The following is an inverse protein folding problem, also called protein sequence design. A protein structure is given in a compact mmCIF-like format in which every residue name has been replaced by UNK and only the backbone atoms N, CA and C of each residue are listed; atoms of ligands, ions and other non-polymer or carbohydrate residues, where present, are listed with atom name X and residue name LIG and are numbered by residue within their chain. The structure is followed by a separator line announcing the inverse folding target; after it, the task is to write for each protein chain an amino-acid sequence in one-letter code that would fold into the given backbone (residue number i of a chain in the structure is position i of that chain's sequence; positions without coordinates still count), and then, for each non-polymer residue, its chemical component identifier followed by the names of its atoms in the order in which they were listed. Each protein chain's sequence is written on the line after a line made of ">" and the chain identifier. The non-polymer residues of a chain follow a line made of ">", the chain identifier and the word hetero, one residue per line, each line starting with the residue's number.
data_IF_669897486602
#
_entry.id   IF_669897486602
#
_cell.length_a   1.000
_cell.length_b   1.000
_cell.length_c   1.000
_cell.angle_alpha   90.00
_cell.angle_beta   90.00
_cell.angle_gamma   90.00
#
_symmetry.space_group_name_H-M   'P 1'
#
loop_
_entity.id
_entity.type
_entity.pdbx_description
1 polymer ?
#
# COMPACT_ATOMS: atom_id res chain seq x y z
N UNK A 1 -39.73 45.28 -5.04
CA UNK A 1 -38.43 45.29 -4.52
C UNK A 1 -37.58 43.65 -5.26
N UNK A 2 -37.02 44.13 -6.24
CA UNK A 2 -35.97 43.13 -7.62
C UNK A 2 -34.99 42.81 -7.10
N UNK A 3 -33.91 43.52 -6.25
CA UNK A 3 -32.60 43.68 -5.69
C UNK A 3 -31.93 42.54 -5.10
N UNK A 4 -33.19 42.30 -4.43
CA UNK A 4 -32.44 41.00 -3.32
C UNK A 4 -32.31 39.45 -4.51
N UNK A 5 -33.12 39.54 -4.89
CA UNK A 5 -33.25 38.25 -5.74
C UNK A 5 -31.64 37.95 -6.68
N UNK A 6 -31.15 38.76 -7.24
CA UNK A 6 -30.21 38.91 -8.05
C UNK A 6 -28.42 38.82 -7.50
N UNK A 7 -29.01 39.41 -5.86
CA UNK A 7 -27.82 39.45 -5.22
C UNK A 7 -27.71 38.18 -5.01
N UNK A 8 -28.51 37.12 -4.02
CA UNK A 8 -28.70 35.82 -4.18
C UNK A 8 -28.74 34.56 -5.03
N UNK A 9 -28.89 34.84 -6.31
CA UNK A 9 -28.49 34.04 -7.13
C UNK A 9 -27.17 34.05 -7.43
N UNK A 10 -25.97 35.90 -7.39
CA UNK A 10 -25.15 35.63 -7.50
C UNK A 10 -24.06 35.02 -6.59
N UNK A 11 -24.65 34.78 -5.39
CA UNK A 11 -23.79 34.37 -4.13
C UNK A 11 -23.68 32.88 -4.20
N UNK A 12 -25.17 32.43 -4.97
CA UNK A 12 -24.92 30.59 -5.23
C UNK A 12 -24.26 30.77 -6.27
N UNK A 13 -24.17 31.37 -7.54
CA UNK A 13 -23.48 30.79 -8.00
C UNK A 13 -21.97 30.82 -7.99
N UNK A 14 -21.18 32.22 -7.15
CA UNK A 14 -19.89 32.00 -6.69
C UNK A 14 -19.64 31.20 -5.45
N UNK A 15 -20.59 30.78 -5.09
CA UNK A 15 -20.42 29.56 -3.91
C UNK A 15 -20.33 28.12 -4.81
N UNK A 16 -20.84 28.03 -6.00
CA UNK A 16 -20.69 26.61 -6.74
C UNK A 16 -19.53 26.80 -7.60
N UNK A 17 -19.12 27.85 -7.98
CA UNK A 17 -17.94 28.02 -8.90
C UNK A 17 -16.64 28.06 -7.72
N UNK A 18 -16.86 28.30 -6.80
CA UNK A 18 -15.46 27.94 -5.53
C UNK A 18 -15.70 26.65 -5.54
N UNK A 19 -16.79 25.89 -4.89
CA UNK A 19 -16.94 23.83 -5.23
C UNK A 19 -16.62 23.36 -5.83
N UNK A 20 -16.88 23.81 -7.10
CA UNK A 20 -15.84 23.64 -8.48
C UNK A 20 -14.60 23.56 -8.16
N UNK A 21 -14.17 24.73 -8.16
CA UNK A 21 -12.63 24.81 -7.96
C UNK A 21 -11.98 23.96 -7.52
N UNK A 22 -12.46 23.97 -5.99
CA UNK A 22 -11.87 23.24 -4.64
C UNK A 22 -11.65 21.28 -5.15
N UNK A 23 -12.78 21.08 -5.82
CA UNK A 23 -13.34 20.10 -6.05
C UNK A 23 -12.33 19.53 -7.12
N UNK A 24 -11.72 20.11 -7.89
CA UNK A 24 -11.27 20.31 -9.75
C UNK A 24 -9.62 20.08 -8.98
N UNK A 25 -9.69 21.00 -7.87
CA UNK A 25 -7.78 20.83 -7.69
C UNK A 25 -7.56 19.48 -6.51
N UNK A 26 -8.62 18.95 -6.06
CA UNK A 26 -8.49 17.96 -5.09
C UNK A 26 -8.52 16.79 -6.18
N UNK A 27 -9.29 16.43 -6.97
CA UNK A 27 -9.20 15.58 -8.00
C UNK A 27 -7.57 15.27 -8.55
N UNK A 28 -7.03 17.08 -9.03
CA UNK A 28 -5.66 16.84 -9.68
C UNK A 28 -4.81 16.38 -8.64
N UNK A 29 -4.59 16.72 -6.94
CA UNK A 29 -3.86 16.58 -6.09
C UNK A 29 -3.98 14.99 -6.33
N UNK A 30 -5.18 14.34 -6.22
CA UNK A 30 -5.42 13.03 -5.84
C UNK A 30 -4.75 12.26 -6.82
N UNK A 31 -4.95 12.89 -8.70
CA UNK A 31 -4.19 12.02 -9.76
C UNK A 31 -2.90 12.27 -9.36
N UNK A 32 -2.21 13.27 -9.13
CA UNK A 32 -0.98 13.63 -8.78
C UNK A 32 0.09 12.69 -7.76
N UNK A 33 -0.91 12.15 -6.83
CA UNK A 33 -0.45 11.53 -5.83
C UNK A 33 0.02 10.26 -5.74
N UNK A 34 -1.07 9.50 -6.99
CA UNK A 34 -1.37 8.22 -7.48
C UNK A 34 -0.27 8.15 -8.50
N UNK A 35 -0.09 8.85 -9.34
CA UNK A 35 1.21 8.99 -9.90
C UNK A 35 2.62 8.76 -9.33
N UNK A 36 2.40 9.55 -8.07
CA UNK A 36 3.86 9.38 -7.33
C UNK A 36 3.58 7.96 -6.57
N UNK A 37 2.95 7.79 -6.29
CA UNK A 37 2.81 6.15 -5.57
C UNK A 37 3.19 4.84 -7.01
N UNK A 38 2.71 5.15 -7.92
CA UNK A 38 2.58 4.03 -8.91
C UNK A 38 4.11 4.38 -9.52
N UNK A 39 4.57 5.44 -9.69
CA UNK A 39 5.98 5.58 -9.37
C UNK A 39 7.27 5.12 -8.54
N UNK A 40 6.73 5.53 -7.30
CA UNK A 40 7.45 4.59 -6.20
C UNK A 40 7.56 3.26 -6.18
N UNK A 41 6.05 2.39 -6.81
CA UNK A 41 6.40 1.27 -6.45
C UNK A 41 6.83 0.62 -7.98
N UNK A 42 6.68 1.18 -8.38
CA UNK A 42 7.42 0.69 -10.30
C UNK A 42 9.10 0.90 -9.75
N UNK A 43 9.36 2.03 -9.36
CA UNK A 43 10.82 2.12 -9.14
C UNK A 43 11.42 1.13 -7.64
N UNK A 44 10.41 0.81 -7.11
CA UNK A 44 11.29 -0.39 -5.83
C UNK A 44 11.03 -1.32 -6.50
N UNK A 45 10.21 -1.94 -7.62
CA UNK A 45 10.08 -2.88 -8.13
C UNK A 45 11.78 -3.24 -8.84
N UNK A 46 12.34 -2.67 -9.25
CA UNK A 46 13.43 -2.83 -9.92
C UNK A 46 15.14 -2.66 -8.85
N UNK A 47 14.49 -2.70 -7.40
CA UNK A 47 15.77 -3.47 -6.49
C UNK A 47 15.77 -5.03 -6.43
N UNK A 48 16.77 -4.87 -6.46
CA UNK A 48 17.06 -6.48 -6.40
C UNK A 48 17.44 -6.93 -4.98
N UNK A 49 17.30 -8.28 -4.57
CA UNK A 49 17.73 -8.91 -3.10
C UNK A 49 19.38 -9.15 -3.34
N UNK A 50 20.09 -8.13 -2.57
CA UNK A 50 21.57 -8.69 -2.37
C UNK A 50 22.17 -7.16 -3.05
N UNK A 51 21.38 -6.02 -3.99
CA UNK A 51 21.75 -4.92 -4.30
C UNK A 51 22.69 -4.11 -2.70
N UNK A 52 23.32 -3.52 -3.23
CA UNK A 52 23.91 -2.14 -1.97
C UNK A 52 23.02 -1.53 -1.37
N UNK A 53 23.42 -1.18 -0.23
CA UNK A 53 22.21 0.06 0.44
C UNK A 53 23.15 1.21 -0.25
N UNK A 54 23.62 1.53 -0.55
CA UNK A 54 24.27 2.66 -1.57
C UNK A 54 23.59 2.75 -2.61
N UNK A 55 23.07 1.74 -3.30
CA UNK A 55 22.74 2.33 -4.76
C UNK A 55 21.13 1.84 -4.24
N UNK A 56 20.22 1.77 -3.44
CA UNK A 56 19.04 2.16 -3.13
C UNK A 56 18.51 3.70 -2.25
N UNK A 57 20.08 4.44 -1.80
CA UNK A 57 20.12 5.60 -1.23
C UNK A 57 19.01 6.88 -2.13
N UNK A 58 19.32 6.83 -3.10
CA UNK A 58 18.47 7.91 -4.20
C UNK A 58 17.45 7.50 -4.24
N UNK A 59 16.93 6.40 -4.12
CA UNK A 59 15.10 6.18 -4.19
C UNK A 59 14.48 6.67 -2.76
N UNK A 60 15.03 6.07 -1.43
CA UNK A 60 14.74 6.49 -0.01
C UNK A 60 14.83 7.87 0.22
N UNK A 61 16.03 8.49 -0.26
CA UNK A 61 15.77 10.37 -0.69
C UNK A 61 14.73 11.23 -1.15
N UNK A 62 14.56 10.04 -2.38
CA UNK A 62 13.36 11.13 -3.52
C UNK A 62 12.32 10.86 -3.02
N UNK A 63 11.55 9.88 -1.80
CA UNK A 63 10.18 9.89 -1.55
C UNK A 63 10.38 9.35 -0.14
N UNK A 64 11.65 10.41 0.85
CA UNK A 64 11.58 11.33 2.27
C UNK A 64 11.72 9.94 2.92
N UNK A 65 12.19 8.78 2.78
CA UNK A 65 11.83 7.77 3.66
C UNK A 65 13.22 7.81 4.93
N UNK A 66 12.70 6.86 6.04
CA UNK A 66 13.25 7.41 7.07
C UNK A 66 13.58 5.74 7.43
N UNK A 67 15.34 5.61 8.27
CA UNK A 67 15.61 4.47 8.51
C UNK A 67 14.97 4.17 10.10
N UNK A 68 15.02 3.03 10.38
CA UNK A 68 14.43 2.27 11.76
C UNK A 68 15.22 0.87 11.87
N UNK A 69 14.87 0.24 13.35
CA UNK A 69 15.31 -0.79 13.10
C UNK A 69 14.28 -1.61 13.80
N UNK A 70 14.09 -3.03 13.28
CA UNK A 70 13.10 -3.67 14.04
C UNK A 70 12.60 -4.06 14.98
N UNK A 71 12.11 -4.46 15.59
CA UNK A 71 11.73 -5.16 16.99
C UNK A 71 12.80 -6.46 17.34
N UNK A 72 13.52 -6.26 18.03
CA UNK A 72 14.26 -7.72 18.50
C UNK A 72 13.23 -9.05 18.32
N UNK A 73 13.46 -10.56 18.14
CA UNK A 73 12.65 -11.33 18.10
C UNK A 73 13.16 -11.67 19.53
N UNK A 74 11.61 -12.52 20.32
CA UNK A 74 11.75 -12.89 21.91
C UNK A 74 12.48 -13.91 22.30
N UNK A 75 12.77 -13.90 23.43
CA UNK A 75 13.65 -15.01 24.02
C UNK A 75 13.64 -16.51 23.39
N UNK A 76 14.59 -17.20 22.91
CA UNK A 76 14.30 -18.27 22.48
C UNK A 76 13.74 -19.54 23.16
N UNK A 77 14.22 -19.04 24.34
CA UNK A 77 13.17 -20.48 25.63
C UNK A 77 11.67 -20.15 25.30
N UNK A 78 11.13 -18.89 24.65
CA UNK A 78 9.78 -18.45 24.76
C UNK A 78 9.44 -18.94 23.30
N UNK A 79 10.00 -19.36 22.69
CA UNK A 79 9.49 -20.05 21.37
C UNK A 79 8.76 -21.70 21.20
N UNK A 80 7.65 -21.60 20.91
CA UNK A 80 6.79 -23.05 20.96
C UNK A 80 7.82 -23.81 19.76
N UNK A 81 8.10 -23.04 18.73
CA UNK A 81 9.31 -23.72 17.61
C UNK A 81 9.87 -23.38 17.28
N UNK A 82 10.95 -23.95 17.94
CA UNK A 82 12.73 -23.45 17.83
C UNK A 82 12.95 -23.79 16.77
N UNK A 83 12.46 -24.56 15.76
CA UNK A 83 13.17 -24.34 14.66
C UNK A 83 12.80 -23.13 13.39
N UNK A 84 11.46 -22.84 13.38
CA UNK A 84 10.85 -21.77 12.93
C UNK A 84 11.71 -20.44 13.87
N UNK A 85 12.18 -20.77 15.11
CA UNK A 85 12.53 -19.41 15.25
C UNK A 85 14.07 -19.29 14.86
N UNK A 86 14.91 -20.64 15.14
CA UNK A 86 16.40 -20.24 14.26
C UNK A 86 16.15 -20.44 12.87
N UNK A 87 15.36 -20.10 12.54
CA UNK A 87 15.08 -20.13 10.66
C UNK A 87 14.88 -18.15 11.02
N UNK A 88 14.11 -17.92 11.19
CA UNK A 88 13.79 -16.37 11.83
C UNK A 88 14.91 -15.79 12.12
N UNK A 89 15.49 -16.19 12.69
CA UNK A 89 16.94 -15.29 13.70
C UNK A 89 17.98 -15.01 12.35
N UNK A 90 18.15 -16.74 11.79
CA UNK A 90 19.00 -15.89 10.67
C UNK A 90 18.67 -15.11 9.56
N UNK A 91 17.39 -14.59 9.90
CA UNK A 91 16.77 -13.70 8.23
C UNK A 91 16.17 -12.34 8.87
N UNK A 92 16.29 -12.05 10.57
CA UNK A 92 16.50 -10.86 10.71
C UNK A 92 17.15 -10.22 10.21
N UNK A 93 16.98 -8.71 9.41
CA UNK A 93 17.62 -7.41 9.15
C UNK A 93 17.67 -6.41 10.24
N UNK A 94 18.78 -6.34 9.83
CA UNK A 94 19.97 -5.26 10.64
C UNK A 94 19.18 -3.68 10.74
N UNK A 95 18.83 -3.62 9.97
CA UNK A 95 17.41 -1.74 10.08
C UNK A 95 16.85 -2.31 8.56
N UNK A 96 15.70 -1.59 8.60
CA UNK A 96 15.01 -0.81 7.31
C UNK A 96 14.77 0.32 7.25
N UNK A 97 14.38 0.25 5.98
CA UNK A 97 13.52 1.73 5.12
C UNK A 97 12.14 1.94 4.76
N UNK A 98 11.80 2.73 5.63
CA UNK A 98 10.52 2.56 4.95
C UNK A 98 9.74 4.14 4.22
N UNK A 99 9.39 4.09 3.18
CA UNK A 99 8.60 5.25 2.77
C UNK A 99 7.12 5.10 2.18
N UNK A 100 6.23 6.18 2.48
CA UNK A 100 5.10 5.90 2.18
C UNK A 100 4.49 7.31 1.16
N UNK A 101 3.41 7.50 0.58
CA UNK A 101 2.69 8.22 0.02
C UNK A 101 1.14 7.53 0.87
N UNK A 102 0.94 8.73 1.37
CA UNK A 102 -0.66 8.40 2.00
C UNK A 102 -1.31 10.16 1.53
N UNK A 103 -1.97 10.29 0.60
CA UNK A 103 -2.27 11.86 0.18
C UNK A 103 -2.82 12.56 1.27
N UNK A 104 -3.83 11.70 2.09
CA UNK A 104 -5.18 12.00 3.04
C UNK A 104 -4.57 11.48 4.68
N UNK A 105 -2.96 11.25 4.76
CA UNK A 105 -2.09 10.92 5.77
C UNK A 105 -3.10 9.90 6.87
N UNK A 106 -3.67 8.79 6.11
CA UNK A 106 -3.93 7.54 7.23
C UNK A 106 -3.01 6.51 7.52
N UNK A 107 -1.58 6.46 6.68
CA UNK A 107 -0.76 5.03 7.13
C UNK A 107 0.32 5.56 7.59
N UNK A 108 0.16 6.63 8.48
CA UNK A 108 1.30 7.41 9.02
C UNK A 108 1.92 6.24 9.90
N UNK A 109 2.90 5.69 9.45
CA UNK A 109 3.79 4.54 10.16
C UNK A 109 4.60 5.37 11.73
N UNK A 110 4.04 5.28 12.97
CA UNK A 110 4.18 5.38 14.08
C UNK A 110 5.31 6.42 14.60
N UNK A 111 4.73 7.99 13.81
CA UNK A 111 5.25 8.91 14.20
C UNK A 111 6.77 9.32 13.66
N UNK A 112 7.05 8.58 12.87
CA UNK A 112 8.39 8.81 12.26
C UNK A 112 8.70 9.77 10.82
N UNK A 113 7.81 9.52 10.41
CA UNK A 113 6.90 10.72 8.91
C UNK A 113 6.51 11.78 9.21
N UNK A 114 7.38 12.88 8.68
CA UNK A 114 7.23 14.28 8.71
C UNK A 114 6.08 14.48 8.31
N UNK A 115 5.04 15.09 8.80
CA UNK A 115 3.85 15.15 8.09
C UNK A 115 3.37 16.60 7.93
N UNK A 116 3.78 16.78 6.03
CA UNK A 116 3.82 17.64 5.50
C UNK A 116 2.82 18.84 5.80
N UNK A 117 2.21 20.11 5.15
CA UNK A 117 1.78 21.32 5.59
C UNK A 117 0.39 20.74 4.84
N UNK A 118 1.18 20.47 3.40
CA UNK A 118 0.10 20.29 2.59
C UNK A 118 -1.05 19.05 2.83
N UNK A 119 -0.09 17.87 3.33
CA UNK A 119 -1.11 16.45 3.70
C UNK A 119 -2.02 16.81 4.83
N UNK A 120 -2.02 17.42 5.62
CA UNK A 120 -2.44 18.18 6.56
C UNK A 120 -3.67 18.57 6.28
N UNK A 121 -3.30 19.95 5.94
CA UNK A 121 -4.42 20.57 4.93
C UNK A 121 -5.81 19.90 4.02
N UNK A 122 -5.40 19.14 3.16
CA UNK A 122 -5.79 17.84 2.65
C UNK A 122 -6.82 17.06 3.73
N UNK A 123 -5.98 16.88 4.31
CA UNK A 123 -6.99 15.72 5.53
C UNK A 123 -7.89 16.51 6.40
N UNK A 124 -7.63 17.73 6.84
CA UNK A 124 -8.39 18.34 7.38
C UNK A 124 -9.76 18.79 6.55
N UNK A 125 -9.61 18.87 5.41
CA UNK A 125 -10.49 19.07 4.09
C UNK A 125 -11.29 17.97 3.88
N UNK A 126 -10.72 16.69 3.85
CA UNK A 126 -11.46 15.91 3.46
C UNK A 126 -12.08 15.13 5.11
N UNK A 127 -11.45 15.36 5.64
CA UNK A 127 -12.23 14.77 7.15
C UNK A 127 -13.52 15.66 7.36
N UNK A 128 -13.49 16.42 7.28
CA UNK A 128 -14.71 17.37 7.06
C UNK A 128 -16.22 16.71 5.86
N UNK A 129 -15.46 16.31 4.88
CA UNK A 129 -16.66 15.04 3.88
C UNK A 129 -16.76 13.98 4.81
N UNK A 130 -18.33 14.00 4.64
CA UNK A 130 -18.75 12.52 5.30
C UNK A 130 -18.13 11.16 4.81
N UNK A 131 -17.65 10.31 5.20
CA UNK A 131 -16.90 8.93 4.09
C UNK A 131 -17.70 8.39 2.91
N UNK A 132 -19.37 8.24 3.24
CA UNK A 132 -20.25 8.37 2.25
C UNK A 132 -20.19 9.12 0.90
N UNK A 133 -19.69 10.76 1.11
CA UNK A 133 -19.40 11.58 0.16
C UNK A 133 -18.09 11.47 -0.43
N UNK A 134 -17.21 11.05 0.37
CA UNK A 134 -15.76 10.71 -0.25
C UNK A 134 -15.57 9.27 -1.30
N UNK A 135 -16.23 8.94 -1.31
CA UNK A 135 -16.46 7.27 -2.12
C UNK A 135 -17.39 8.02 -3.15
N UNK A 136 -18.03 8.47 -3.11
CA UNK A 136 -19.01 8.94 -4.56
C UNK A 136 -17.80 10.29 -5.37
N UNK A 137 -17.09 10.78 -4.52
CA UNK A 137 -16.62 12.18 -5.47
C UNK A 137 -15.09 11.62 -6.20
N UNK A 138 -14.87 10.31 -5.25
CA UNK A 138 -13.33 9.68 -5.46
C UNK A 138 -12.11 10.10 -4.99
N UNK A 139 -12.50 10.56 -3.63
CA UNK A 139 -11.75 10.93 -2.39
C UNK A 139 -11.79 10.03 -1.51
N UNK A 140 -11.84 8.63 -1.56
CA UNK A 140 -11.49 7.23 -1.11
C UNK A 140 -10.11 7.17 -0.38
N UNK A 141 -10.05 7.43 0.86
CA UNK A 141 -8.78 6.98 1.98
C UNK A 141 -7.75 5.68 0.97
N UNK A 142 -6.44 6.14 1.13
CA UNK A 142 -5.65 5.43 0.25
C UNK A 142 -4.17 5.37 0.56
N UNK A 143 -3.67 4.55 0.79
CA UNK A 143 -1.89 5.03 0.67
C UNK A 143 -1.05 3.50 -0.06
N UNK A 144 -0.11 4.05 -0.50
CA UNK A 144 1.05 3.26 -0.69
C UNK A 144 2.06 3.24 0.34
N UNK A 145 2.87 2.07 0.57
CA UNK A 145 4.21 1.83 1.01
C UNK A 145 5.06 1.11 0.59
N UNK A 146 6.60 1.46 0.53
CA UNK A 146 7.76 0.81 0.48
C UNK A 146 8.06 0.24 1.50
N UNK A 147 9.00 -0.87 1.64
CA UNK A 147 9.59 -0.70 2.68
C UNK A 147 10.92 -1.76 2.11
N UNK A 148 12.15 -1.61 2.89
CA UNK A 148 13.70 -1.83 2.35
C UNK A 148 13.95 -2.83 3.71
N UNK A 149 14.50 -3.96 3.50
CA UNK A 149 14.77 -4.81 4.56
C UNK A 149 16.63 -4.83 4.36
N UNK A 150 17.48 -4.15 4.68
CA UNK A 150 19.01 -4.59 4.81
C UNK A 150 19.39 -4.97 5.99
N UNK A 151 20.61 -5.92 5.39
CA UNK A 151 21.14 -6.83 6.54
C UNK A 151 22.75 -7.32 5.50
N UNK A 152 24.20 -6.37 6.38
CA UNK A 152 25.20 -6.69 5.78
C UNK A 152 25.48 -5.50 4.95
N UNK A 153 24.74 -4.46 5.07
CA UNK A 153 24.89 -3.52 3.87
C UNK A 153 24.27 -3.97 2.53
N UNK A 154 23.06 -4.84 2.32
CA UNK A 154 22.88 -5.47 1.38
C UNK A 154 21.06 -5.65 1.59
N UNK A 155 20.53 -4.93 0.32
CA UNK A 155 18.64 -5.28 0.47
C UNK A 155 18.97 -7.18 0.75
N UNK A 156 18.02 -7.24 1.51
CA UNK A 156 17.54 -8.23 1.93
C UNK A 156 16.30 -9.04 1.80
N UNK A 157 15.25 -7.78 1.17
CA UNK A 157 13.73 -7.71 1.23
C UNK A 157 13.74 -6.33 0.51
N UNK A 158 12.65 -6.26 -0.45
CA UNK A 158 11.64 -5.30 -1.31
C UNK A 158 10.87 -5.29 -0.86
N UNK A 159 9.25 -4.89 -0.14
CA UNK A 159 7.73 -4.66 -0.35
C UNK A 159 7.21 -4.00 -0.96
N UNK A 160 6.47 -3.78 -1.84
CA UNK A 160 5.50 -2.73 -1.78
C UNK A 160 3.91 -3.14 -1.58
N UNK A 161 2.98 -1.85 -1.19
CA UNK A 161 2.09 -2.33 -0.22
C UNK A 161 0.90 -0.77 -0.63
N UNK A 162 -0.41 -1.48 -1.18
CA UNK A 162 -1.17 -0.51 -1.28
C UNK A 162 -2.13 -0.89 -0.71
N UNK A 163 -2.87 0.18 0.06
CA UNK A 163 -4.01 0.33 0.92
C UNK A 163 -5.32 1.02 0.27
N UNK A 164 -6.35 0.79 0.27
CA UNK A 164 -7.34 1.73 -0.55
C UNK A 164 -8.92 0.93 0.85
N UNK A 165 -9.67 2.32 1.02
CA UNK A 165 -10.81 2.32 1.56
C UNK A 165 -11.87 1.98 0.40
N UNK A 166 -12.07 -0.03 0.67
CA UNK A 166 -13.23 -0.38 -0.69
C UNK A 166 -14.79 -0.15 -0.34
N UNK A 167 -15.15 -0.81 -0.29
CA UNK A 167 -17.00 -0.52 -0.60
C UNK A 167 -17.30 -0.42 1.02
N UNK A 168 -17.32 -1.75 1.72
CA UNK A 168 -17.51 -2.39 2.64
C UNK A 168 -16.34 -2.91 3.87
N UNK A 169 -14.68 -3.12 3.03
CA UNK A 169 -13.69 -3.18 4.38
C UNK A 169 -12.53 -2.45 3.53
N UNK A 170 -11.71 -2.14 4.06
CA UNK A 170 -9.93 -2.29 3.70
C UNK A 170 -9.80 -3.44 2.93
N UNK A 171 -8.98 -2.78 1.72
CA UNK A 171 -8.38 -3.92 0.69
C UNK A 171 -7.13 -3.46 0.51
N UNK A 172 -6.12 -4.16 0.97
CA UNK A 172 -4.81 -4.23 0.57
C UNK A 172 -4.12 -5.20 -0.58
N UNK A 173 -3.00 -5.14 -1.09
CA UNK A 173 -2.42 -5.68 -2.09
C UNK A 173 -1.06 -5.00 -1.74
N UNK A 174 -0.28 -6.51 -1.22
CA UNK A 174 1.27 -6.27 -1.32
C UNK A 174 2.05 -6.82 -2.52
N UNK A 175 3.29 -7.24 -2.57
CA UNK A 175 3.97 -7.67 -3.08
C UNK A 175 5.56 -7.78 -1.95
N UNK A 176 5.90 -8.74 -2.34
CA UNK A 176 7.40 -8.74 -1.26
C UNK A 176 8.53 -9.56 -1.91
N UNK A 177 9.74 -8.83 -2.58
CA UNK A 177 10.38 -9.76 -3.31
C UNK A 177 11.74 -10.37 -1.51
N UNK A 178 11.90 -11.45 -1.49
CA UNK A 178 12.61 -11.52 -0.32
C UNK A 178 13.79 -12.36 -0.40
N UNK A 179 14.77 -12.78 0.12
CA UNK A 179 16.12 -13.56 0.02
C UNK A 179 15.26 -15.50 0.12
N UNK A 180 14.79 -15.22 0.43
CA UNK A 180 14.19 -16.43 1.40
C UNK A 180 12.72 -16.48 2.07
N UNK A 181 11.76 -17.76 1.82
CA UNK A 181 10.58 -17.48 2.37
C UNK A 181 10.56 -17.23 3.91
N UNK A 182 9.37 -16.62 4.34
CA UNK A 182 9.44 -16.20 5.41
C UNK A 182 9.25 -17.18 6.89
N UNK A 183 8.51 -18.48 6.18
CA UNK A 183 8.08 -19.83 6.93
C UNK A 183 9.41 -20.82 6.69
N UNK A 184 9.72 -21.43 7.67
CA UNK A 184 10.30 -22.52 7.33
C UNK A 184 9.55 -24.04 6.29
N UNK A 185 8.33 -23.85 6.20
CA UNK A 185 7.55 -24.81 5.51
C UNK A 185 7.72 -24.45 4.35
N UNK A 186 8.03 -23.33 3.61
CA UNK A 186 7.53 -22.88 2.62
C UNK A 186 8.56 -22.37 1.96
N UNK A 187 9.78 -22.37 2.67
CA UNK A 187 11.20 -22.77 1.58
C UNK A 187 11.53 -23.37 0.44
N UNK A 188 10.84 -24.26 -0.25
CA UNK A 188 10.40 -25.34 -1.47
C UNK A 188 10.21 -24.21 -2.37
N UNK A 189 9.54 -23.21 -1.84
CA UNK A 189 8.42 -22.54 -2.99
C UNK A 189 9.28 -21.48 -3.13
N UNK A 190 9.42 -20.83 -4.79
CA UNK A 190 9.64 -19.85 -5.02
C UNK A 190 8.62 -18.56 -5.26
N UNK A 191 7.31 -18.70 -5.22
CA UNK A 191 6.47 -17.89 -5.07
C UNK A 191 5.32 -18.65 -4.22
N UNK A 192 4.31 -17.53 -3.52
CA UNK A 192 3.01 -17.82 -2.70
C UNK A 192 2.49 -16.57 -2.71
N UNK A 193 1.26 -16.91 -2.40
CA UNK A 193 -0.45 -16.14 -2.24
C UNK A 193 -0.86 -16.20 -0.85
N UNK A 194 -1.02 -15.28 -0.19
CA UNK A 194 -1.43 -15.33 1.02
C UNK A 194 -2.17 -14.81 1.47
N UNK A 195 -2.89 -14.54 2.64
CA UNK A 195 -3.91 -13.49 3.23
C UNK A 195 -3.64 -12.82 4.27
N UNK A 196 -3.75 -11.92 4.37
CA UNK A 196 -3.36 -11.06 6.37
C UNK A 196 -4.76 -10.12 6.54
N UNK A 197 -5.26 -9.89 7.69
CA UNK A 197 -6.17 -9.07 8.05
C UNK A 197 -5.53 -7.81 8.60
N UNK A 198 -6.38 -7.02 7.98
CA UNK A 198 -6.09 -5.30 8.22
C UNK A 198 -7.05 -5.08 9.38
N UNK A 199 -6.21 -4.31 10.37
CA UNK A 199 -6.67 -3.56 11.85
C UNK A 199 -6.06 -2.32 11.48
N UNK A 200 -7.29 -1.46 11.21
CA UNK A 200 -7.61 0.19 10.76
C UNK A 200 -8.04 0.62 12.12
N UNK A 201 -7.67 1.94 12.41
CA UNK A 201 -8.34 2.53 12.83
C UNK A 201 -10.22 2.97 12.91
N UNK A 202 -10.19 2.78 11.81
CA UNK A 202 -11.64 3.41 11.05
C UNK A 202 -12.10 2.35 10.75
N UNK A 203 -11.87 0.85 10.93
CA UNK A 203 -12.47 -0.79 10.17
C UNK A 203 -11.14 -1.73 10.19
N UNK A 204 -12.07 -2.83 9.62
CA UNK A 204 -10.61 -3.96 9.52
C UNK A 204 -10.89 -4.15 7.59
N UNK A 205 -10.42 -5.01 7.19
CA UNK A 205 -10.11 -5.45 6.05
C UNK A 205 -9.22 -6.95 5.59
N UNK A 206 -8.82 -6.69 4.31
CA UNK A 206 -8.19 -7.88 3.90
C UNK A 206 -6.82 -7.47 3.29
N UNK A 207 -5.83 -8.16 3.25
CA UNK A 207 -4.56 -7.83 2.13
C UNK A 207 -4.21 -9.42 1.65
N UNK A 208 -3.94 -9.26 0.34
CA UNK A 208 -3.60 -9.94 -0.65
C UNK A 208 -2.06 -10.12 -0.46
N UNK A 209 -1.37 -11.00 0.14
CA UNK A 209 -0.08 -10.98 0.40
C UNK A 209 1.13 -11.46 -0.78
N UNK A 210 1.48 -11.51 -1.51
CA UNK A 210 2.61 -12.39 -2.58
C UNK A 210 3.65 -12.24 -2.31
N UNK A 211 4.16 -12.77 -2.38
CA UNK A 211 5.55 -13.22 -1.75
C UNK A 211 6.44 -13.88 -2.70
N UNK A 212 7.72 -13.95 -2.87
CA UNK A 212 8.84 -14.29 -3.99
C UNK A 212 9.75 -14.35 -3.41
N UNK A 213 10.86 -15.23 -4.53
CA UNK A 213 12.15 -15.05 -4.19
C UNK A 213 12.65 -14.97 -5.74
N UNK A 214 13.98 -14.76 -6.24
CA UNK A 214 14.70 -14.27 -6.63
C UNK A 214 14.58 -15.64 -7.73
N UNK A 215 13.90 -16.27 -7.61
CA UNK A 215 13.84 -18.40 -8.39
C UNK A 215 12.60 -17.92 -9.11
N UNK A 216 11.59 -17.01 -8.63
CA UNK A 216 9.88 -16.71 -9.41
C UNK A 216 10.69 -16.63 -10.85
N UNK A 217 9.25 -17.46 -11.64
CA UNK A 217 9.08 -17.00 -12.41
C UNK A 217 8.55 -15.68 -12.93
N UNK A 218 9.06 -15.69 -14.51
CA UNK A 218 8.34 -13.81 -14.41
C UNK A 218 6.79 -13.48 -14.69
N UNK A 219 5.88 -14.76 -15.03
CA UNK A 219 4.41 -15.10 -14.69
C UNK A 219 4.25 -14.91 -13.18
N UNK A 220 4.92 -15.40 -12.24
CA UNK A 220 4.64 -15.05 -10.97
C UNK A 220 5.00 -13.53 -10.07
N UNK A 221 6.05 -12.77 -10.75
CA UNK A 221 6.66 -11.77 -10.59
C UNK A 221 5.42 -10.75 -11.22
N UNK A 222 5.19 -11.15 -12.26
CA UNK A 222 3.95 -10.16 -12.96
C UNK A 222 2.58 -10.27 -12.21
N UNK A 223 2.41 -11.59 -11.36
CA UNK A 223 1.02 -11.61 -10.89
C UNK A 223 0.47 -10.92 -9.53
N UNK A 224 2.41 -10.89 -8.75
CA UNK A 224 2.24 -10.17 -7.53
C UNK A 224 2.35 -8.88 -7.63
N UNK A 225 3.25 -8.30 -8.67
CA UNK A 225 3.30 -6.92 -9.09
C UNK A 225 2.33 -5.87 -9.25
N UNK A 226 1.37 -6.41 -10.09
CA UNK A 226 0.57 -5.81 -10.80
C UNK A 226 -1.12 -5.62 -10.29
N UNK A 227 -1.26 -3.79 -9.73
CA UNK A 227 -2.32 -3.61 -9.31
C UNK A 227 -3.40 -2.82 -10.14
N UNK A 228 -3.99 -2.32 -9.67
CA UNK A 228 -5.36 -1.45 -10.46
C UNK A 228 -5.09 -0.21 -9.90
N UNK A 229 -4.08 0.82 -10.44
CA UNK A 229 -3.79 1.97 -9.49
C UNK A 229 -4.94 2.99 -9.84
N UNK A 230 -5.99 3.05 -10.97
CA UNK A 230 -6.92 3.65 -11.41
C UNK A 230 -8.01 3.62 -10.55
N UNK A 231 -8.23 2.67 -9.48
CA UNK A 231 -9.40 2.24 -8.65
C UNK A 231 -8.88 3.70 -7.19
N UNK A 232 -7.93 3.67 -7.39
CA UNK A 232 -7.61 4.91 -5.91
C UNK A 232 -7.66 6.51 -6.16
N UNK A 233 -8.28 6.77 -6.83
CA UNK A 233 -9.06 7.78 -7.33
C UNK A 233 -10.05 8.13 -8.16
N UNK A 234 -10.67 6.74 -8.28
CA UNK A 234 -12.07 6.33 -9.15
C UNK A 234 -13.28 6.46 -8.12
N UNK A 235 -14.08 7.54 -8.87
CA UNK A 235 -15.85 7.46 -8.02
C UNK A 235 -16.00 6.04 -8.14
N UNK A 236 -15.73 5.09 -8.81
CA UNK A 236 -16.44 3.89 -8.68
C UNK A 236 -15.87 2.95 -7.71
N UNK A 237 -14.76 2.89 -7.24
CA UNK A 237 -13.48 2.85 -6.44
C UNK A 237 -13.09 1.41 -6.97
N UNK A 238 -12.52 1.02 -5.83
CA UNK A 238 -12.63 -1.00 -5.64
C UNK A 238 -13.33 -1.31 -5.09
N UNK A 239 -14.07 -2.26 -5.29
CA UNK A 239 -15.36 -3.15 -4.45
C UNK A 239 -14.89 -4.28 -4.14
N UNK A 240 -13.70 -5.19 -4.46
CA UNK A 240 -12.91 -5.95 -3.73
C UNK A 240 -11.59 -6.23 -4.40
N UNK A 241 -11.04 -7.18 -4.35
CA UNK A 241 -9.70 -7.95 -4.91
C UNK A 241 -9.73 -8.10 -6.55
N UNK A 242 -11.01 -8.03 -6.87
CA UNK A 242 -10.82 -8.41 -8.27
C UNK A 242 -10.35 -7.00 -9.05
N UNK A 243 -11.24 -6.12 -8.17
CA UNK A 243 -10.56 -5.16 -9.24
C UNK A 243 -9.46 -4.46 -8.81
N UNK A 244 -8.83 -4.54 -7.56
CA UNK A 244 -7.33 -4.09 -7.16
C UNK A 244 -6.11 -4.80 -7.57
N UNK A 245 -6.53 -6.20 -7.67
CA UNK A 245 -5.15 -7.33 -7.75
C UNK A 245 -5.87 -8.29 -8.39
N UNK A 246 -6.66 -8.18 -9.72
CA UNK A 246 -6.83 -8.58 -10.76
C UNK A 246 -6.40 -9.56 -10.99
N UNK A 247 -4.74 -9.65 -11.56
CA UNK A 247 -4.06 -10.33 -11.79
C UNK A 247 -3.38 -11.55 -10.72
N UNK A 248 -3.02 -11.13 -9.28
CA UNK A 248 -2.95 -11.97 -8.31
C UNK A 248 -4.57 -12.75 -8.15
N UNK A 249 -5.27 -12.31 -8.14
CA UNK A 249 -6.24 -13.42 -8.60
C UNK A 249 -6.55 -14.55 -9.22
N UNK A 250 -6.49 -13.94 -10.52
CA UNK A 250 -6.61 -14.68 -11.93
C UNK A 250 -4.96 -15.75 -11.94
N UNK A 251 -4.39 -15.45 -11.34
CA UNK A 251 -3.30 -16.49 -10.67
C UNK A 251 -3.53 -17.67 -10.13
N UNK A 252 -3.92 -16.62 -8.72
CA UNK A 252 -4.36 -18.02 -7.62
C UNK A 252 -5.27 -19.17 -7.82
N UNK A 253 -6.39 -18.37 -9.07
CA UNK A 253 -7.52 -19.33 -9.78
C UNK A 253 -7.11 -20.52 -10.37
N UNK A 254 -6.01 -20.14 -11.12
CA UNK A 254 -5.13 -20.71 -12.11
C UNK A 254 -4.12 -22.10 -11.38
N UNK A 255 -3.48 -21.63 -10.27
CA UNK A 255 -2.21 -22.18 -9.49
C UNK A 255 -2.66 -22.00 -7.96
N UNK A 256 -3.76 -22.99 -7.68
CA UNK A 256 -4.55 -23.32 -6.12
C UNK A 256 -3.17 -23.39 -5.27
N UNK A 257 -2.25 -24.06 -5.57
CA UNK A 257 -1.08 -24.58 -5.12
C UNK A 257 0.16 -23.73 -4.53
N UNK A 258 -0.51 -22.41 -5.32
CA UNK A 258 0.54 -20.96 -4.78
C UNK A 258 -0.17 -20.36 -3.44
N UNK A 259 -1.68 -20.95 -3.25
CA UNK A 259 -2.09 -20.38 -2.35
C UNK A 259 -1.37 -20.51 -0.59
N UNK A 260 -1.33 -20.06 -0.11
CA UNK A 260 -0.88 -19.78 1.24
C UNK A 260 -2.36 -19.41 2.46
N UNK A 261 -3.06 -20.36 3.21
CA UNK A 261 -4.18 -19.39 3.97
C UNK A 261 -5.54 -18.97 2.99
N UNK A 262 -5.15 -19.16 1.93
CA UNK A 262 -5.77 -17.85 1.56
C UNK A 262 -6.89 -18.49 0.29
N UNK A 263 -8.37 -18.38 0.44
CA UNK A 263 -9.33 -18.80 -0.56
C UNK A 263 -9.19 -17.83 -1.86
N UNK A 264 -9.73 -18.20 -2.63
CA UNK A 264 -9.53 -17.27 -4.06
C UNK A 264 -10.86 -16.61 -3.62
N UNK A 265 -10.40 -15.35 -3.94
CA UNK A 265 -11.73 -14.44 -3.80
C UNK A 265 -12.98 -14.88 -4.95
N UNK A 266 -14.32 -14.69 -4.27
CA UNK A 266 -15.24 -14.93 -5.57
C UNK A 266 -14.93 -13.48 -6.81
N UNK A 267 -15.08 -13.65 -7.80
CA UNK A 267 -15.49 -12.30 -8.48
C UNK A 267 -16.49 -12.44 -9.23
N UNK A 268 -17.07 -11.25 -9.03
CA UNK A 268 -18.69 -11.16 -9.78
C UNK A 268 -18.61 -11.31 -11.21
#
# INVERSE_FOLDING_TARGET
>A
MPCGRTVVLRLIIVTFLILAAIWGSLCAYAAHEVHRATSMLAEASRVGVGDTEASVLPLIKRYDGYKWTPDPLPPREQSTDLREYDYRRNHVSDYQYDFEISPFGLLTTDGHGKRDRVTRAVRTVTNAIPKRLRAIIGLRDWGATVDLAIRGGRVQSVSGEVLVEGRSEWLGHEWRLVEAMPHSELQPKAFVIGSAILEMENGGGMLIQNIFTPDASVEEVRASRKFNAACLSSVRGCEGFCDLAPRAVEYLKQHPDAGWGIIPPKCP
#
